data_IF_173282851484
#
_entry.id   IF_173282851484
#
_cell.length_a   1.000
_cell.length_b   1.000
_cell.length_c   1.000
_cell.angle_alpha   90.00
_cell.angle_beta   90.00
_cell.angle_gamma   90.00
#
_symmetry.space_group_name_H-M   'P 1'
#
loop_
_entity.id
_entity.type
_entity.pdbx_description
1 polymer ?
#
# COMPACT_ATOMS: atom_id res chain seq x y z
N UNK A 1 19.15 -6.40 28.19
CA UNK A 1 19.38 -5.00 26.80
C UNK A 1 18.88 -6.35 25.66
N UNK A 2 17.68 -6.27 24.89
CA UNK A 2 17.27 -6.82 23.66
C UNK A 2 17.91 -6.51 22.52
N UNK A 3 18.23 -8.15 22.18
CA UNK A 3 19.11 -8.44 20.81
C UNK A 3 18.63 -7.71 20.03
N UNK A 4 18.86 -7.27 18.82
CA UNK A 4 18.27 -7.15 17.34
C UNK A 4 17.44 -7.98 17.11
N UNK A 5 17.40 -9.19 16.98
CA UNK A 5 15.95 -10.15 16.34
C UNK A 5 14.82 -9.77 17.34
N UNK A 6 15.14 -9.72 18.49
CA UNK A 6 14.02 -9.04 19.20
C UNK A 6 13.38 -8.01 19.30
N UNK A 7 14.24 -7.01 18.61
CA UNK A 7 13.97 -5.71 18.31
C UNK A 7 12.86 -5.87 17.60
N UNK A 8 13.89 -5.85 16.62
CA UNK A 8 12.91 -6.65 14.90
C UNK A 8 11.73 -6.92 15.06
N UNK A 9 11.49 -8.09 15.79
CA UNK A 9 10.34 -8.74 16.24
C UNK A 9 9.10 -7.85 16.91
N UNK A 10 9.60 -6.89 17.63
CA UNK A 10 8.84 -6.11 18.59
C UNK A 10 8.18 -5.02 17.36
N UNK A 11 9.11 -4.42 16.68
CA UNK A 11 9.32 -3.76 15.61
C UNK A 11 7.92 -4.37 14.62
N UNK A 12 7.95 -5.63 14.36
CA UNK A 12 7.10 -5.99 13.18
C UNK A 12 5.83 -6.47 13.98
N UNK A 13 5.78 -6.72 14.81
CA UNK A 13 4.21 -7.11 15.78
C UNK A 13 3.59 -5.63 16.03
N UNK A 14 4.04 -4.44 15.44
CA UNK A 14 3.28 -3.38 15.54
C UNK A 14 2.57 -2.84 14.22
N UNK A 15 2.62 -3.68 13.30
CA UNK A 15 2.16 -3.36 11.54
C UNK A 15 1.36 -4.07 11.50
N UNK A 16 0.32 -3.02 11.45
CA UNK A 16 -0.45 -3.48 10.67
C UNK A 16 -0.37 -3.99 9.12
N UNK A 17 -1.40 -5.05 8.55
CA UNK A 17 -0.59 -5.69 7.46
C UNK A 17 -2.44 -5.11 6.60
N UNK A 18 -2.52 -4.90 5.58
CA UNK A 18 -4.08 -4.77 4.90
C UNK A 18 -3.97 -5.67 3.85
N UNK A 19 -5.05 -6.53 3.21
CA UNK A 19 -5.15 -7.63 1.96
C UNK A 19 -6.62 -6.91 1.45
N UNK A 20 -6.19 -6.79 0.18
CA UNK A 20 -7.53 -6.67 -0.71
C UNK A 20 -6.92 -7.03 -2.09
N UNK A 21 -8.14 -8.62 -2.65
CA UNK A 21 -7.32 -9.40 -3.86
C UNK A 21 -6.29 -9.77 -4.25
N UNK A 22 -5.48 -10.12 -3.01
CA UNK A 22 -4.01 -10.61 -3.38
C UNK A 22 -2.83 -9.33 -2.71
N UNK A 23 -3.81 -8.24 -2.61
CA UNK A 23 -2.52 -6.91 -2.14
C UNK A 23 -2.60 -7.44 -0.71
N UNK A 24 -0.78 -7.00 -0.41
CA UNK A 24 -0.95 -7.19 1.06
C UNK A 24 0.26 -5.49 1.30
N UNK A 25 -0.50 -4.67 1.87
CA UNK A 25 0.51 -3.51 2.81
C UNK A 25 0.86 -3.38 3.87
N UNK A 26 1.76 -2.83 4.52
CA UNK A 26 2.11 -3.36 6.11
C UNK A 26 2.44 -1.49 6.30
N UNK A 27 1.78 -1.31 7.74
CA UNK A 27 1.82 -0.13 7.92
C UNK A 27 1.98 0.55 9.07
N UNK A 28 2.43 1.69 10.00
CA UNK A 28 2.47 1.36 11.37
C UNK A 28 0.98 1.54 12.02
N UNK A 29 1.36 1.08 13.21
CA UNK A 29 -1.07 0.74 14.09
C UNK A 29 -1.07 2.29 14.37
N UNK A 30 -0.64 3.28 14.10
CA UNK A 30 -1.16 4.53 14.84
C UNK A 30 -1.21 5.73 13.58
N UNK A 31 -2.34 4.95 12.66
CA UNK A 31 -2.12 6.22 11.41
C UNK A 31 -3.88 6.64 10.83
N UNK A 32 -4.16 7.91 10.74
CA UNK A 32 -5.52 7.79 10.49
C UNK A 32 -6.39 7.04 8.92
N UNK A 33 -5.34 6.19 8.57
CA UNK A 33 -5.78 5.63 7.25
C UNK A 33 -6.55 4.00 7.88
N UNK A 34 -5.98 3.63 9.02
CA UNK A 34 -6.28 2.64 9.79
C UNK A 34 -7.27 2.73 10.68
N UNK A 35 -7.46 4.00 11.32
CA UNK A 35 -8.70 4.68 11.92
C UNK A 35 -10.46 4.01 10.68
N UNK A 36 -10.04 5.06 9.34
CA UNK A 36 -10.72 5.12 8.35
C UNK A 36 -11.10 3.45 7.64
N UNK A 37 -10.27 2.91 7.71
CA UNK A 37 -10.40 1.31 7.23
C UNK A 37 -11.20 0.55 8.52
N UNK A 38 -10.88 0.73 9.99
CA UNK A 38 -12.38 0.56 10.77
C UNK A 38 -13.15 0.36 10.72
N UNK A 39 -13.70 2.00 10.40
CA UNK A 39 -14.93 2.17 10.09
C UNK A 39 -15.52 2.20 8.82
N UNK A 40 -14.91 1.50 8.10
CA UNK A 40 -15.35 1.32 6.32
C UNK A 40 -14.23 0.48 5.86
N UNK A 41 -14.68 -0.66 5.57
CA UNK A 41 -13.61 -1.66 4.97
C UNK A 41 -13.40 -1.66 3.40
N UNK A 42 -14.15 -0.65 3.08
CA UNK A 42 -14.32 -0.14 1.33
C UNK A 42 -12.76 0.90 0.97
N UNK A 43 -12.41 -0.05 0.01
CA UNK A 43 -10.64 0.61 0.15
C UNK A 43 -10.70 0.77 -1.85
N UNK A 44 -10.11 1.58 -2.41
CA UNK A 44 -9.33 1.29 -4.11
C UNK A 44 -8.16 1.16 -3.76
N UNK A 45 -6.93 0.14 -4.81
CA UNK A 45 -5.83 0.70 -5.10
C UNK A 45 -5.40 1.34 -6.05
N UNK A 46 -4.84 2.05 -6.55
CA UNK A 46 -4.19 2.37 -7.85
C UNK A 46 -3.16 2.29 -7.52
N UNK A 47 -2.36 1.56 -8.54
CA UNK A 47 -0.74 0.98 -9.24
C UNK A 47 -1.14 1.49 -10.67
N UNK A 48 -0.16 3.36 -10.80
CA UNK A 48 0.32 3.24 -11.86
C UNK A 48 1.72 3.35 -12.03
N UNK A 49 1.80 2.91 -13.53
CA UNK A 49 3.56 2.86 -14.23
C UNK A 49 3.43 4.16 -15.38
N UNK A 50 3.83 4.75 -14.67
CA UNK A 50 4.73 6.09 -15.56
C UNK A 50 5.45 5.59 -16.64
N UNK A 51 4.84 6.04 -17.96
CA UNK A 51 5.53 5.52 -19.29
C UNK A 51 6.24 6.69 -19.73
N UNK A 52 5.78 8.22 -19.91
CA UNK A 52 6.58 9.06 -20.95
C UNK A 52 5.56 9.87 -21.09
N UNK A 53 6.23 11.48 -21.24
CA UNK A 53 5.63 12.39 -21.29
C UNK A 53 5.30 13.05 -22.66
N UNK A 54 4.31 13.05 -23.22
CA UNK A 54 4.01 13.26 -24.64
C UNK A 54 3.82 15.12 -24.40
N UNK A 55 5.10 15.27 -24.72
CA UNK A 55 5.09 16.55 -24.61
C UNK A 55 5.80 17.30 -26.08
N UNK A 56 5.43 16.54 -27.01
CA UNK A 56 6.72 16.82 -28.44
C UNK A 56 5.42 17.58 -29.42
N UNK A 57 5.75 18.52 -30.25
CA UNK A 57 4.76 19.22 -31.22
C UNK A 57 3.83 19.90 -30.49
N UNK A 58 3.58 19.98 -29.01
CA UNK A 58 2.30 20.66 -28.91
C UNK A 58 1.79 21.80 -29.48
N UNK A 59 0.82 22.35 -29.93
CA UNK A 59 0.10 23.78 -30.49
C UNK A 59 -0.49 24.82 -29.18
N UNK A 60 -0.49 24.29 -27.65
CA UNK A 60 -0.66 24.92 -26.53
C UNK A 60 0.04 23.63 -25.81
N UNK A 61 0.42 24.53 -24.16
CA UNK A 61 0.85 23.79 -23.23
C UNK A 61 -0.09 22.85 -22.48
N UNK A 62 -1.15 22.82 -22.83
CA UNK A 62 -2.88 22.47 -22.16
C UNK A 62 -3.04 21.02 -22.93
N UNK A 63 -1.86 20.44 -24.42
CA UNK A 63 -2.18 19.58 -25.20
C UNK A 63 -1.22 18.36 -24.79
N UNK A 64 -0.20 18.84 -23.32
CA UNK A 64 0.38 17.84 -23.16
C UNK A 64 -0.24 17.03 -21.70
N UNK A 65 0.15 15.97 -22.44
CA UNK A 65 -0.34 15.19 -21.95
C UNK A 65 0.96 13.64 -21.16
N UNK A 66 0.27 12.63 -20.58
CA UNK A 66 1.60 11.28 -19.94
C UNK A 66 0.61 9.86 -20.80
N UNK A 67 1.81 9.39 -21.16
CA UNK A 67 1.89 7.87 -21.28
C UNK A 67 1.58 7.37 -20.08
N UNK A 68 0.72 6.19 -19.62
CA UNK A 68 0.93 5.32 -18.29
C UNK A 68 0.05 4.30 -18.70
N UNK A 69 -0.03 3.19 -17.86
CA UNK A 69 -0.56 2.21 -17.64
C UNK A 69 -0.99 1.97 -16.03
N UNK A 70 -2.49 1.86 -15.85
CA UNK A 70 -3.11 1.62 -14.47
C UNK A 70 -3.71 0.71 -14.44
N UNK A 71 -4.12 -0.24 -12.85
CA UNK A 71 -4.81 -1.27 -12.52
C UNK A 71 -5.53 -0.45 -11.29
N UNK A 72 -6.69 -0.45 -11.53
CA UNK A 72 -7.90 0.67 -10.08
C UNK A 72 -8.37 -1.29 -9.63
N UNK A 73 -7.90 -1.42 -8.53
CA UNK A 73 -9.07 -2.36 -7.62
C UNK A 73 -9.23 -2.12 -6.66
N UNK A 74 -10.70 -2.61 -6.49
CA UNK A 74 -11.52 -2.14 -5.45
C UNK A 74 -12.05 -3.15 -5.23
N UNK A 75 -12.59 -3.06 -3.40
CA UNK A 75 -12.91 -4.24 -2.45
C UNK A 75 -13.27 -4.15 -1.34
N UNK A 76 -13.04 -4.81 -0.22
CA UNK A 76 -13.48 -4.63 0.85
C UNK A 76 -12.27 -5.41 1.58
N UNK A 77 -11.16 -4.43 2.50
CA UNK A 77 -10.05 -4.86 3.01
C UNK A 77 -10.00 -5.08 4.12
N UNK A 78 -9.20 -6.53 4.67
CA UNK A 78 -8.85 -6.36 5.81
C UNK A 78 -7.71 -6.65 6.62
N UNK A 79 -7.68 -6.00 8.18
CA UNK A 79 -6.71 -5.95 9.09
C UNK A 79 -6.40 -7.40 9.22
N UNK A 80 -5.30 -7.61 9.00
CA UNK A 80 -4.56 -9.02 9.29
C UNK A 80 -3.79 -8.60 10.58
N UNK A 81 -4.14 -9.42 11.80
CA UNK A 81 -3.44 -9.29 13.17
C UNK A 81 -2.79 -10.43 13.77
N UNK A 82 -2.98 -11.18 13.32
CA UNK A 82 -1.94 -12.64 13.33
C UNK A 82 -0.30 -12.68 12.56
N UNK A 83 0.62 -12.89 13.56
CA UNK A 83 1.67 -12.21 13.35
C UNK A 83 2.24 -13.27 12.82
N UNK A 84 1.75 -14.62 12.73
CA UNK A 84 2.00 -15.75 11.97
C UNK A 84 1.68 -15.60 10.35
N UNK A 85 0.37 -15.25 10.37
CA UNK A 85 0.45 -14.57 9.09
C UNK A 85 0.68 -13.36 8.06
N UNK A 86 1.16 -12.51 9.31
CA UNK A 86 1.91 -11.24 8.83
C UNK A 86 3.86 -11.66 8.34
N UNK A 87 4.41 -12.28 9.16
CA UNK A 87 5.42 -12.84 8.91
C UNK A 87 5.78 -13.14 7.64
N UNK A 88 6.21 -13.72 6.64
CA UNK A 88 5.86 -14.16 5.39
C UNK A 88 6.09 -12.93 4.31
N UNK A 89 5.48 -11.84 5.01
CA UNK A 89 5.26 -10.81 4.05
C UNK A 89 6.01 -9.64 4.63
N UNK A 90 6.09 -9.54 6.11
CA UNK A 90 7.23 -8.55 6.67
C UNK A 90 8.51 -8.86 7.04
N UNK A 91 8.86 -10.01 6.40
CA UNK A 91 10.53 -10.15 6.24
C UNK A 91 10.94 -9.77 4.90
N UNK A 92 12.08 -8.67 5.07
CA UNK A 92 12.77 -8.65 3.44
C UNK A 92 14.29 -9.07 3.51
#
# INVERSE_FOLDING_TARGET
MKNAAQNERIYNERRICLQNAGILQSWKNQGEKIVNLLANSKVCFEIDEYIALQADNLKSPCDANAEFESVIIRGDAKIIEDFDIKRPFLQK
#
